data_IF_560793495944
#
_entry.id   IF_560793495944
#
_cell.length_a   1.000
_cell.length_b   1.000
_cell.length_c   1.000
_cell.angle_alpha   90.00
_cell.angle_beta   90.00
_cell.angle_gamma   90.00
#
_symmetry.space_group_name_H-M   'P 1'
#
loop_
_entity.id
_entity.type
_entity.pdbx_description
1 polymer ?
#
# COMPACT_ATOMS: atom_id res chain seq x y z
N UNK A 1 -40.52 11.06 -10.99
CA UNK A 1 -39.13 10.12 -11.67
C UNK A 1 -38.77 9.50 -10.51
N UNK A 2 -38.80 7.87 -10.45
CA UNK A 2 -38.49 7.22 -9.64
C UNK A 2 -36.85 7.03 -9.45
N UNK A 3 -36.33 7.96 -8.59
CA UNK A 3 -34.89 7.35 -8.32
C UNK A 3 -34.89 5.83 -7.30
N UNK A 4 -34.40 4.95 -8.01
CA UNK A 4 -34.19 3.75 -7.80
C UNK A 4 -32.83 3.89 -6.66
N UNK A 5 -32.85 3.87 -5.51
CA UNK A 5 -32.03 3.66 -4.39
C UNK A 5 -31.36 2.37 -4.31
N UNK A 6 -30.93 1.78 -5.18
CA UNK A 6 -30.05 0.16 -5.28
C UNK A 6 -29.42 -0.10 -3.61
N UNK A 7 -30.16 -1.24 -2.92
CA UNK A 7 -29.61 -1.60 -1.39
C UNK A 7 -28.31 -1.98 -1.44
N UNK A 8 -27.64 -0.59 -0.62
CA UNK A 8 -25.97 -0.93 -0.35
C UNK A 8 -26.10 -2.73 -0.06
N UNK A 9 -25.27 -3.58 -0.88
CA UNK A 9 -25.16 -4.43 -0.62
C UNK A 9 -24.83 -5.36 0.78
N UNK A 10 -24.87 -6.00 2.28
CA UNK A 10 -24.39 -5.44 3.27
C UNK A 10 -23.46 -7.03 2.86
N UNK A 11 -23.43 -7.93 2.58
CA UNK A 11 -23.16 -9.42 2.10
C UNK A 11 -21.40 -9.00 1.58
N UNK A 12 -21.73 -7.90 0.33
CA UNK A 12 -20.69 -7.80 -0.13
C UNK A 12 -19.52 -7.34 0.88
N UNK A 13 -19.76 -6.34 0.96
CA UNK A 13 -18.79 -5.57 2.20
C UNK A 13 -18.12 -6.62 3.49
N UNK A 14 -19.11 -7.61 3.56
CA UNK A 14 -18.55 -8.84 4.36
C UNK A 14 -17.58 -9.66 4.20
N UNK A 15 -17.88 -9.80 2.78
CA UNK A 15 -17.03 -10.95 1.85
C UNK A 15 -15.39 -10.35 1.88
N UNK A 16 -15.60 -8.72 1.68
CA UNK A 16 -14.43 -8.27 0.94
C UNK A 16 -13.66 -8.28 2.58
N UNK A 17 -14.32 -7.42 4.18
CA UNK A 17 -13.61 -8.02 4.82
C UNK A 17 -13.63 -9.08 5.48
N UNK A 18 -13.82 -10.24 4.98
CA UNK A 18 -13.14 -11.45 5.31
C UNK A 18 -12.01 -12.15 4.39
N UNK A 19 -12.27 -11.56 3.39
CA UNK A 19 -10.75 -11.53 2.12
C UNK A 19 -9.81 -11.30 2.70
N UNK A 20 -9.87 -9.90 3.36
CA UNK A 20 -8.90 -8.91 3.97
C UNK A 20 -8.20 -9.56 4.90
N UNK A 21 -9.17 -10.08 5.93
CA UNK A 21 -8.72 -10.45 7.17
C UNK A 21 -7.82 -11.49 6.92
N UNK A 22 -8.22 -12.85 5.76
CA UNK A 22 -7.58 -13.89 5.30
C UNK A 22 -6.31 -13.35 4.92
N UNK A 23 -5.96 -12.18 4.16
CA UNK A 23 -5.19 -12.39 3.54
C UNK A 23 -4.13 -11.51 4.41
N UNK A 24 -4.44 -10.58 5.70
CA UNK A 24 -3.66 -10.43 6.64
C UNK A 24 -3.07 -11.22 7.67
N UNK A 25 -3.59 -12.73 7.97
CA UNK A 25 -3.34 -13.62 8.96
C UNK A 25 -2.11 -14.28 7.67
N UNK A 26 -1.95 -14.68 6.71
CA UNK A 26 -1.03 -15.22 5.28
C UNK A 26 0.32 -13.99 5.73
N UNK A 27 0.53 -12.77 5.60
CA UNK A 27 1.23 -11.94 5.80
C UNK A 27 2.11 -11.75 6.90
N UNK A 28 3.32 -11.68 6.52
CA UNK A 28 4.14 -11.44 8.10
C UNK A 28 3.72 -10.96 8.53
N UNK A 29 3.77 -10.52 10.44
CA UNK A 29 3.68 -9.02 11.11
C UNK A 29 5.00 -7.89 10.84
N UNK A 30 4.18 -7.01 10.81
CA UNK A 30 5.07 -6.09 10.34
C UNK A 30 6.23 -5.30 11.62
N UNK A 31 5.21 -6.15 12.94
CA UNK A 31 5.98 -5.19 14.66
C UNK A 31 6.79 -6.19 14.94
N UNK A 32 6.98 -7.67 14.04
CA UNK A 32 7.81 -8.75 14.12
C UNK A 32 9.10 -8.19 13.47
N UNK A 33 8.80 -7.44 12.68
CA UNK A 33 10.34 -7.22 12.03
C UNK A 33 11.38 -6.88 13.14
N UNK A 34 12.54 -6.73 12.87
CA UNK A 34 13.46 -7.74 11.65
C UNK A 34 13.76 -9.47 11.69
N UNK A 35 13.02 -9.79 12.25
CA UNK A 35 13.06 -11.31 13.26
C UNK A 35 11.87 -12.30 12.03
N UNK A 36 11.14 -11.66 10.91
CA UNK A 36 9.85 -12.31 10.06
C UNK A 36 11.02 -12.72 8.64
N UNK A 37 9.90 -12.54 7.95
CA UNK A 37 10.91 -12.54 6.40
C UNK A 37 11.51 -11.04 5.94
N UNK A 38 12.68 -10.90 5.77
CA UNK A 38 13.67 -10.23 5.50
C UNK A 38 13.14 -9.01 4.13
N UNK A 39 12.77 -9.68 3.29
CA UNK A 39 12.24 -9.02 2.01
C UNK A 39 11.56 -7.98 2.38
N UNK A 40 10.19 -8.68 2.98
CA UNK A 40 9.32 -7.72 3.30
C UNK A 40 9.61 -6.84 4.32
N UNK A 41 10.35 -7.18 5.54
CA UNK A 41 10.35 -6.12 6.82
C UNK A 41 11.68 -4.58 5.74
N UNK A 42 12.31 -5.28 5.19
CA UNK A 42 13.31 -4.37 4.46
C UNK A 42 12.28 -3.11 3.35
N UNK A 43 11.22 -3.97 2.70
CA UNK A 43 10.64 -2.89 1.77
C UNK A 43 9.62 -2.17 2.54
N UNK A 44 9.10 -2.79 3.56
CA UNK A 44 7.52 -2.10 4.27
C UNK A 44 8.66 -0.93 5.08
N UNK A 45 9.97 -1.19 6.13
CA UNK A 45 10.43 -0.11 6.47
C UNK A 45 10.77 0.94 5.60
N UNK A 46 11.78 0.69 4.04
CA UNK A 46 11.03 1.64 3.37
C UNK A 46 10.53 2.42 2.71
N UNK A 47 8.95 1.95 2.22
CA UNK A 47 8.17 2.50 1.82
C UNK A 47 7.73 3.23 3.38
N UNK A 48 7.38 2.86 4.71
CA UNK A 48 7.70 3.74 5.46
C UNK A 48 8.08 4.91 5.84
N UNK A 49 10.00 4.39 5.19
CA UNK A 49 10.22 6.02 5.07
C UNK A 49 9.69 7.29 4.01
N UNK A 50 9.77 6.72 2.75
CA UNK A 50 8.88 7.27 1.60
C UNK A 50 7.87 7.94 2.27
N UNK A 51 6.68 7.24 2.92
CA UNK A 51 5.65 8.13 3.24
C UNK A 51 5.73 9.14 4.38
N UNK A 52 6.89 8.95 5.34
CA UNK A 52 7.26 10.12 6.48
C UNK A 52 8.20 11.21 5.28
N UNK A 53 8.72 11.17 4.30
CA UNK A 53 9.43 11.77 3.97
C UNK A 53 7.81 12.67 2.71
N UNK A 54 7.11 12.20 2.44
CA UNK A 54 6.00 13.03 2.35
C UNK A 54 5.46 13.93 2.77
N UNK A 55 4.92 13.28 4.03
CA UNK A 55 4.76 13.85 4.63
C UNK A 55 5.33 14.81 5.11
N UNK A 56 6.88 15.12 5.62
CA UNK A 56 7.58 15.68 6.11
C UNK A 56 7.74 17.04 5.01
N UNK A 57 7.88 16.54 3.53
CA UNK A 57 7.56 17.88 2.60
C UNK A 57 6.22 18.15 1.85
N UNK A 58 5.33 17.71 3.23
CA UNK A 58 4.32 18.66 2.78
C UNK A 58 3.83 20.24 2.94
N UNK A 59 3.49 20.70 1.73
CA UNK A 59 3.34 22.04 2.08
C UNK A 59 2.15 22.28 3.69
N UNK A 60 2.63 23.22 4.59
CA UNK A 60 1.39 23.33 5.77
C UNK A 60 0.07 23.48 5.41
N UNK A 61 -0.09 24.50 4.19
CA UNK A 61 -1.45 24.22 3.91
C UNK A 61 -2.41 22.96 3.41
N UNK A 62 -1.64 21.93 2.96
CA UNK A 62 -1.90 20.79 2.41
C UNK A 62 -1.72 19.39 2.87
N UNK A 63 -1.04 19.39 4.45
CA UNK A 63 -0.47 18.37 5.34
C UNK A 63 -1.41 17.59 5.76
N UNK A 64 -2.75 17.81 6.57
CA UNK A 64 -3.71 17.14 6.31
C UNK A 64 -4.23 16.06 5.64
N UNK A 65 -4.48 16.98 4.52
CA UNK A 65 -4.80 16.18 2.95
C UNK A 65 -4.13 14.97 2.50
N UNK A 66 -2.74 15.17 2.29
CA UNK A 66 -1.22 14.71 2.04
C UNK A 66 -1.50 13.46 3.10
N UNK A 67 -1.06 13.55 4.48
CA UNK A 67 -1.31 12.19 5.24
C UNK A 67 -2.75 11.74 5.26
N UNK A 68 -4.07 11.87 4.66
CA UNK A 68 -4.80 11.16 4.98
C UNK A 68 -4.77 10.39 3.21
N UNK A 69 -3.63 10.91 2.69
CA UNK A 69 -3.80 10.53 1.06
C UNK A 69 -2.42 9.22 1.49
N UNK A 70 -1.70 8.97 2.14
CA UNK A 70 -0.82 8.51 2.39
C UNK A 70 -0.94 7.57 3.33
N UNK A 71 -2.23 7.45 4.30
CA UNK A 71 -2.57 6.51 5.10
C UNK A 71 -3.54 5.90 3.82
N UNK A 72 -4.10 6.22 3.21
CA UNK A 72 -4.79 5.30 2.34
C UNK A 72 -4.13 4.75 0.84
N UNK A 73 -3.15 5.05 0.83
CA UNK A 73 -1.86 4.52 0.03
C UNK A 73 -1.76 3.43 0.80
N UNK A 74 -1.18 3.55 2.48
CA UNK A 74 -0.48 2.36 3.12
C UNK A 74 -1.43 1.35 3.02
N UNK A 75 -2.84 1.66 3.07
CA UNK A 75 -3.64 0.18 3.28
C UNK A 75 -4.06 -0.28 1.76
N UNK A 76 -3.96 0.39 0.99
CA UNK A 76 -3.98 -0.53 -0.59
C UNK A 76 -2.72 -1.21 -0.99
N UNK A 77 -1.28 -0.39 -0.18
CA UNK A 77 -0.25 -1.51 -0.53
C UNK A 77 -0.39 -2.83 0.46
N UNK A 78 -0.84 -2.31 1.58
CA UNK A 78 -0.48 -3.58 1.89
C UNK A 78 -1.87 -4.69 2.15
N UNK A 79 -2.99 -4.24 1.53
CA UNK A 79 -3.81 -5.01 0.64
C UNK A 79 -3.02 -5.87 -0.62
N UNK A 80 -2.52 -5.75 -1.51
CA UNK A 80 -1.49 -6.13 -2.44
C UNK A 80 -0.62 -6.92 -2.12
N UNK A 81 0.47 -6.44 -1.15
CA UNK A 81 1.06 -7.14 -0.29
C UNK A 81 0.44 -8.48 -0.12
N UNK A 82 -0.58 -8.28 0.95
CA UNK A 82 -1.10 -9.24 1.66
C UNK A 82 -1.71 -10.65 0.82
N UNK A 83 -2.08 -9.79 -0.36
CA UNK A 83 -2.93 -10.75 -1.53
C UNK A 83 -1.86 -11.51 -2.10
N UNK A 84 -0.70 -10.74 -2.12
CA UNK A 84 0.60 -11.82 -2.62
C UNK A 84 1.10 -12.93 -1.87
N UNK A 85 1.05 -12.92 -0.94
CA UNK A 85 1.23 -13.20 0.42
C UNK A 85 0.34 -14.85 0.29
N UNK A 86 -0.90 -14.70 -0.03
CA UNK A 86 -2.47 -15.79 0.39
C UNK A 86 -2.16 -16.63 -1.17
N UNK A 87 -0.98 -16.14 -2.27
CA UNK A 87 -0.80 -17.07 -3.21
C UNK A 87 -0.02 -18.25 -2.68
N UNK A 88 0.84 -18.00 -1.58
CA UNK A 88 2.22 -19.07 -1.36
C UNK A 88 3.48 -18.98 -2.59
N UNK A 89 3.03 -18.27 -3.18
CA UNK A 89 4.28 -18.35 -4.77
C UNK A 89 5.11 -16.94 -4.25
N UNK A 90 6.26 -17.39 -3.93
CA UNK A 90 7.66 -16.65 -3.55
C UNK A 90 8.11 -16.24 -4.91
N UNK A 91 7.59 -16.13 -6.11
CA UNK A 91 7.89 -15.49 -7.27
C UNK A 91 7.19 -14.09 -7.05
N UNK A 92 5.74 -14.41 -6.63
CA UNK A 92 4.88 -13.27 -6.71
C UNK A 92 4.92 -12.58 -5.17
N UNK A 93 5.32 -13.23 -4.88
CA UNK A 93 5.92 -12.44 -3.32
C UNK A 93 6.93 -11.23 -3.99
N UNK A 94 7.90 -11.60 -4.18
CA UNK A 94 9.04 -11.18 -4.41
C UNK A 94 9.12 -9.99 -5.42
N UNK A 95 8.44 -10.48 -6.47
CA UNK A 95 7.44 -9.69 -7.90
C UNK A 95 6.72 -8.12 -7.09
N UNK A 96 6.10 -8.53 -5.56
CA UNK A 96 5.25 -7.10 -5.24
C UNK A 96 6.08 -6.55 -4.50
N UNK A 97 6.64 -7.55 -3.40
CA UNK A 97 7.39 -6.39 -3.16
C UNK A 97 8.73 -5.54 -3.47
N UNK A 98 9.23 -6.71 -4.44
CA UNK A 98 10.54 -5.43 -5.52
C UNK A 98 9.58 -4.24 -5.85
N UNK A 99 8.48 -4.45 -6.79
CA UNK A 99 7.47 -3.15 -7.19
C UNK A 99 7.33 -2.14 -6.04
N UNK A 100 6.81 -2.61 -5.29
CA UNK A 100 7.11 -1.38 -4.25
C UNK A 100 8.12 -0.97 -3.32
N UNK A 101 8.83 -2.03 -3.39
CA UNK A 101 10.14 -1.23 -3.23
C UNK A 101 10.94 -0.49 -3.93
N UNK A 102 11.15 -0.69 -5.48
CA UNK A 102 10.94 0.47 -6.25
C UNK A 102 10.61 1.47 -6.24
N UNK A 103 8.96 1.51 -5.94
CA UNK A 103 8.21 2.89 -6.16
C UNK A 103 8.37 3.61 -5.04
N UNK A 104 8.86 3.23 -3.27
CA UNK A 104 9.82 3.63 -2.54
C UNK A 104 11.03 4.60 -2.62
N UNK A 105 12.34 4.16 -3.38
CA UNK A 105 13.08 4.49 -3.78
C UNK A 105 12.83 5.64 -4.85
N UNK A 106 11.86 5.92 -6.03
CA UNK A 106 11.72 6.68 -6.47
C UNK A 106 10.94 7.50 -6.19
N UNK A 107 10.41 7.62 -4.57
CA UNK A 107 9.77 8.90 -4.09
C UNK A 107 10.92 9.52 -2.69
N UNK A 108 11.82 8.56 -2.65
CA UNK A 108 12.63 8.68 -1.75
C UNK A 108 13.77 9.50 -2.87
N UNK A 109 14.07 9.59 -3.73
CA UNK A 109 14.84 10.02 -4.66
C UNK A 109 14.48 11.28 -5.40
N UNK A 110 13.42 11.61 -5.33
CA UNK A 110 12.70 12.73 -5.62
C UNK A 110 12.84 14.32 -4.89
N UNK A 111 12.87 15.14 -5.60
CA UNK A 111 12.70 16.09 -4.78
C UNK A 111 11.60 16.81 -3.79
N UNK A 112 11.87 17.44 -2.68
CA UNK A 112 10.47 17.57 -1.78
C UNK A 112 9.62 18.02 -2.21
N UNK A 113 9.65 19.12 -3.22
CA UNK A 113 8.34 19.47 -3.59
C UNK A 113 7.95 18.55 -4.47
N UNK A 114 8.30 17.06 -5.39
CA UNK A 114 7.71 16.40 -5.89
C UNK A 114 7.58 14.81 -5.16
N UNK A 115 7.74 15.01 -3.99
CA UNK A 115 7.70 13.28 -3.17
C UNK A 115 6.52 13.29 -3.03
N UNK A 116 4.85 14.15 -3.20
CA UNK A 116 3.87 14.12 -3.40
C UNK A 116 3.27 13.25 -4.48
N UNK A 117 3.63 13.99 -5.70
CA UNK A 117 3.74 13.61 -7.20
C UNK A 117 4.05 12.18 -7.26
N UNK A 118 5.18 12.04 -7.21
CA UNK A 118 6.33 10.72 -7.17
C UNK A 118 5.70 9.58 -6.74
N UNK A 119 5.03 9.30 -5.25
CA UNK A 119 4.12 9.03 -4.86
C UNK A 119 3.18 8.39 -5.57
N UNK A 120 2.39 9.11 -5.68
CA UNK A 120 0.64 8.86 -6.76
C UNK A 120 1.53 8.17 -7.86
N UNK A 121 2.17 8.50 -8.31
CA UNK A 121 2.74 7.98 -9.76
C UNK A 121 3.05 6.45 -9.11
N UNK A 122 3.85 6.32 -8.61
CA UNK A 122 4.99 4.98 -8.31
C UNK A 122 4.03 3.83 -7.53
N UNK A 123 3.93 4.61 -6.25
CA UNK A 123 2.45 3.40 -5.75
C UNK A 123 1.51 2.95 -6.59
N UNK A 124 0.81 4.09 -7.85
CA UNK A 124 -0.55 3.27 -8.53
C UNK A 124 0.10 2.53 -9.40
N UNK A 125 1.50 2.60 -10.14
CA UNK A 125 2.19 1.75 -10.98
C UNK A 125 2.35 0.54 -10.63
N UNK A 126 2.93 0.16 -9.12
CA UNK A 126 3.40 -0.71 -8.55
C UNK A 126 2.25 -1.68 -7.80
N UNK A 127 0.62 -0.85 -7.66
CA UNK A 127 -0.33 -1.61 -7.43
C UNK A 127 -1.29 -1.97 -8.84
N UNK A 128 -0.78 -1.56 -9.90
CA UNK A 128 -1.36 -1.86 -11.33
C UNK A 128 -1.03 -3.29 -11.73
N UNK A 129 0.96 -3.46 -11.50
CA UNK A 129 1.47 -4.70 -11.59
C UNK A 129 1.26 -5.45 -11.03
N UNK A 130 0.72 -5.22 -9.74
CA UNK A 130 0.63 -6.13 -8.89
C UNK A 130 -0.91 -7.14 -8.96
N UNK A 131 -1.02 -6.61 -10.16
CA UNK A 131 -2.79 -7.17 -10.57
C UNK A 131 -2.70 -7.73 -11.63
N UNK A 132 -1.79 -8.13 -12.38
CA UNK A 132 -1.43 -8.81 -13.41
C UNK A 132 -1.15 -9.87 -13.25
#
# INVERSE_FOLDING_TARGET
>A
MKSSLLPHHPKAQKFDAMESTFSMAATPDPTKCPTVDKAFCETHSKIKKAQEEVIAAAPPAKAKEIKDVVIAQGFAMGQAISKAYTTGDERKIALVLGDYNNAADAVIGSPPAEKYEAMEGAFTAAARASKA
#
